data_IF_913171551864
#
_entry.id   IF_913171551864
#
_cell.length_a   1.000
_cell.length_b   1.000
_cell.length_c   1.000
_cell.angle_alpha   90.00
_cell.angle_beta   90.00
_cell.angle_gamma   90.00
#
_symmetry.space_group_name_H-M   'P 1'
#
loop_
_entity.id
_entity.type
_entity.pdbx_description
1 polymer ?
#
# COMPACT_ATOMS: atom_id res chain seq x y z
N UNK A 1 -16.46 -1.77 -24.03
CA UNK A 1 -14.96 -1.07 -23.92
C UNK A 1 -14.19 -1.96 -22.88
N UNK A 2 -12.82 -2.39 -22.95
CA UNK A 2 -11.70 -2.91 -22.63
C UNK A 2 -11.36 -2.19 -21.65
N UNK A 3 -11.50 -2.90 -20.10
CA UNK A 3 -10.49 -2.33 -18.91
C UNK A 3 -9.28 -2.91 -19.00
N UNK A 4 -8.14 -1.72 -18.81
CA UNK A 4 -7.27 -1.98 -19.50
C UNK A 4 -6.33 -3.09 -18.02
N UNK A 5 -5.63 -3.89 -18.90
CA UNK A 5 -5.12 -5.16 -17.95
C UNK A 5 -4.16 -4.61 -16.60
N UNK A 6 -3.92 -3.59 -16.83
CA UNK A 6 -3.17 -3.52 -14.93
C UNK A 6 -4.17 -3.72 -13.58
N UNK A 7 -5.03 -4.24 -13.61
CA UNK A 7 -6.18 -4.38 -12.56
C UNK A 7 -6.37 -5.90 -12.15
N UNK A 8 -5.70 -7.14 -12.82
CA UNK A 8 -5.71 -8.31 -12.16
C UNK A 8 -4.40 -8.05 -10.91
N UNK A 9 -4.95 -8.68 -10.17
CA UNK A 9 -3.76 -9.38 -9.18
C UNK A 9 -3.35 -10.86 -9.82
N UNK A 10 -2.41 -10.23 -11.10
CA UNK A 10 -2.50 -11.39 -11.38
C UNK A 10 -0.96 -12.18 -10.63
N UNK A 11 -0.06 -11.54 -10.01
CA UNK A 11 0.87 -12.11 -8.85
C UNK A 11 0.37 -12.21 -7.47
N UNK A 12 -0.73 -11.91 -7.00
CA UNK A 12 -0.97 -11.78 -5.36
C UNK A 12 -1.28 -13.17 -4.96
N UNK A 13 -0.75 -13.71 -4.69
CA UNK A 13 -1.11 -15.23 -4.23
C UNK A 13 -2.40 -15.45 -3.50
N UNK A 14 -3.26 -16.77 -3.54
CA UNK A 14 -4.52 -16.77 -3.33
C UNK A 14 -5.22 -16.54 -2.09
N UNK A 15 -4.29 -16.20 -1.04
CA UNK A 15 -4.60 -16.27 0.17
C UNK A 15 -4.70 -14.03 0.31
N UNK A 16 -3.84 -13.97 -0.23
CA UNK A 16 -4.13 -12.45 -0.53
C UNK A 16 -5.07 -11.80 -1.15
N UNK A 17 -5.92 -12.32 -1.94
CA UNK A 17 -6.90 -12.18 -2.11
C UNK A 17 -8.25 -12.21 -1.79
N UNK A 18 -7.92 -13.92 -0.51
CA UNK A 18 -8.88 -14.11 0.13
C UNK A 18 -8.80 -13.10 1.70
N UNK A 19 -7.80 -12.28 1.80
CA UNK A 19 -7.75 -11.41 3.03
C UNK A 19 -8.56 -10.10 2.51
N UNK A 20 -8.16 -9.43 0.81
CA UNK A 20 -8.91 -8.36 0.42
C UNK A 20 -10.41 -8.61 0.29
N UNK A 21 -10.57 -9.83 0.45
CA UNK A 21 -12.46 -9.63 0.26
C UNK A 21 -12.64 -9.90 1.25
N UNK A 22 -12.34 -10.54 2.53
CA UNK A 22 -12.94 -10.41 3.73
C UNK A 22 -12.58 -9.04 4.21
N UNK A 23 -11.55 -8.15 4.37
CA UNK A 23 -11.74 -6.60 4.82
C UNK A 23 -12.31 -5.97 3.63
N UNK A 24 -12.92 -6.55 2.62
CA UNK A 24 -13.64 -5.62 1.69
C UNK A 24 -14.97 -4.65 2.38
N UNK A 25 -15.66 -5.09 3.57
CA UNK A 25 -16.46 -4.65 4.14
C UNK A 25 -16.30 -4.06 5.71
N UNK A 26 -14.63 -4.02 5.63
CA UNK A 26 -14.11 -3.18 7.26
C UNK A 26 -14.79 -1.85 6.83
N UNK A 27 -14.96 -0.99 7.92
CA UNK A 27 -15.69 0.34 8.58
C UNK A 27 -13.98 0.91 8.44
N UNK A 28 -13.75 1.13 7.55
CA UNK A 28 -12.19 2.48 7.31
C UNK A 28 -12.37 4.17 8.36
N UNK A 29 -12.02 3.88 9.31
CA UNK A 29 -11.96 4.91 10.14
C UNK A 29 -10.72 5.46 10.40
N UNK A 30 -9.09 6.33 10.48
CA UNK A 30 -9.60 7.25 9.28
C UNK A 30 -10.06 6.90 7.94
N UNK A 31 -10.91 7.34 6.95
CA UNK A 31 -11.01 7.01 5.23
C UNK A 31 -10.02 8.13 5.12
N UNK A 32 -8.43 7.95 4.20
CA UNK A 32 -7.78 9.07 3.68
C UNK A 32 -8.17 8.65 2.27
N UNK A 33 -7.88 10.19 1.35
CA UNK A 33 -7.83 9.92 0.15
C UNK A 33 -6.48 9.07 -0.64
N UNK A 34 -6.55 8.81 -1.77
CA UNK A 34 -5.00 8.55 -2.26
C UNK A 34 -3.77 9.66 -2.30
N UNK A 35 -4.66 10.61 -2.57
CA UNK A 35 -3.88 12.14 -2.55
C UNK A 35 -2.94 12.20 -1.46
N UNK A 36 -3.89 12.07 0.03
CA UNK A 36 -3.76 12.42 1.89
C UNK A 36 -2.04 11.35 1.91
N UNK A 37 -3.04 10.30 1.29
CA UNK A 37 -1.49 9.14 1.60
C UNK A 37 0.01 9.78 1.30
N UNK A 38 -0.64 9.70 -0.29
CA UNK A 38 0.91 9.69 -1.03
C UNK A 38 1.53 11.21 -0.55
N UNK A 39 0.88 12.33 -0.55
CA UNK A 39 2.02 13.80 0.47
C UNK A 39 1.99 13.71 1.56
N UNK A 40 1.70 12.34 2.64
CA UNK A 40 1.81 11.94 4.40
C UNK A 40 1.22 13.00 5.00
N UNK A 41 -0.32 13.27 4.84
CA UNK A 41 -1.28 13.94 4.58
C UNK A 41 -2.08 12.87 6.06
N UNK A 42 -1.49 11.95 6.75
CA UNK A 42 -2.50 11.61 7.92
C UNK A 42 -1.84 12.21 9.18
N UNK A 43 -3.60 11.81 10.01
CA UNK A 43 -2.60 11.86 11.64
C UNK A 43 -1.99 11.37 12.07
N UNK A 44 -0.82 9.94 11.78
CA UNK A 44 -0.14 9.18 12.08
C UNK A 44 1.15 9.92 12.44
N UNK A 45 1.48 10.52 13.04
CA UNK A 45 3.38 11.40 12.66
C UNK A 45 4.17 10.24 11.88
N UNK A 46 4.07 8.88 12.58
CA UNK A 46 5.33 7.62 12.20
C UNK A 46 4.58 7.57 11.43
N UNK A 47 3.75 7.32 10.61
CA UNK A 47 3.09 7.18 9.03
C UNK A 47 3.56 8.00 8.35
N UNK A 48 3.32 9.06 8.19
CA UNK A 48 3.94 10.52 7.81
C UNK A 48 5.08 10.85 6.86
N UNK A 49 6.06 10.45 8.42
CA UNK A 49 7.53 9.92 8.57
C UNK A 49 8.16 9.46 8.07
N UNK A 50 7.47 7.98 7.70
CA UNK A 50 7.97 6.52 6.95
C UNK A 50 7.82 7.25 5.44
N UNK A 51 6.69 7.81 5.27
CA UNK A 51 6.20 8.01 3.53
C UNK A 51 7.19 9.15 3.20
N UNK A 52 7.76 9.92 4.13
CA UNK A 52 8.72 11.01 3.87
C UNK A 52 10.14 10.42 3.39
N UNK A 53 10.18 9.66 4.75
CA UNK A 53 11.88 9.09 4.55
C UNK A 53 11.88 8.69 2.67
N UNK A 54 10.52 7.56 2.45
CA UNK A 54 10.85 6.59 1.32
C UNK A 54 10.99 7.91 -0.27
N UNK A 55 10.18 9.38 0.11
CA UNK A 55 9.90 10.28 -1.04
C UNK A 55 11.32 11.12 -0.73
N UNK A 56 12.14 11.11 -0.12
CA UNK A 56 13.10 12.01 0.27
C UNK A 56 14.61 11.07 -0.05
N UNK A 57 14.60 9.85 0.14
CA UNK A 57 15.97 8.57 0.54
C UNK A 57 15.97 7.93 -0.82
N UNK A 58 14.32 7.99 -0.96
CA UNK A 58 14.33 6.63 -1.75
C UNK A 58 14.52 5.14 -0.95
N UNK A 59 14.84 5.03 0.13
CA UNK A 59 14.52 3.72 1.08
C UNK A 59 13.78 4.04 2.13
N UNK A 60 12.88 2.92 2.48
CA UNK A 60 11.85 3.15 3.70
C UNK A 60 12.12 1.87 4.68
N UNK A 61 12.84 1.96 5.95
CA UNK A 61 13.03 0.89 6.57
C UNK A 61 12.11 -0.32 6.97
N UNK A 62 12.67 -1.16 6.72
CA UNK A 62 12.13 -3.03 6.02
C UNK A 62 10.86 -3.10 7.20
N UNK A 63 11.36 -2.36 7.96
CA UNK A 63 10.04 -2.93 9.75
C UNK A 63 8.55 -1.89 9.12
N UNK A 64 9.19 -0.33 8.58
CA UNK A 64 8.20 0.25 8.48
C UNK A 64 7.50 -0.19 7.49
N UNK A 65 8.20 -0.87 6.31
CA UNK A 65 7.35 -1.27 5.04
C UNK A 65 6.24 -1.64 5.56
N UNK A 66 6.43 -3.09 6.45
CA UNK A 66 5.16 -3.67 6.95
C UNK A 66 4.36 -2.68 7.37
N UNK A 67 4.38 -1.77 8.45
CA UNK A 67 3.41 -1.11 8.67
C UNK A 67 2.70 -0.04 7.98
N UNK A 68 3.85 0.74 6.94
CA UNK A 68 3.37 1.43 5.83
C UNK A 68 2.35 0.78 5.60
N UNK A 69 2.52 -0.21 4.88
CA UNK A 69 1.35 -0.99 3.52
C UNK A 69 0.23 -1.67 4.46
N UNK A 70 0.24 -2.12 5.66
CA UNK A 70 -1.04 -2.46 6.29
C UNK A 70 -1.59 -1.39 6.70
N UNK A 71 -1.18 0.49 7.11
CA UNK A 71 -1.77 1.47 7.20
C UNK A 71 -2.21 2.12 6.15
N UNK A 72 -1.99 1.86 4.83
CA UNK A 72 -2.61 2.21 3.22
C UNK A 72 -3.74 1.34 3.38
N UNK A 73 -3.51 -0.19 3.46
CA UNK A 73 -4.97 -0.85 3.43
C UNK A 73 -6.12 -0.58 4.28
N UNK A 74 -5.99 -0.34 5.97
CA UNK A 74 -6.83 0.56 6.59
C UNK A 74 -7.39 1.65 6.27
N UNK A 75 -6.66 2.70 5.61
CA UNK A 75 -6.72 4.23 5.74
C UNK A 75 -7.54 4.61 4.03
N UNK A 76 -7.40 3.49 3.23
CA UNK A 76 -7.78 4.38 1.82
C UNK A 76 -9.12 3.56 1.62
N UNK A 77 -10.11 4.87 1.59
CA UNK A 77 -11.57 5.43 1.57
C UNK A 77 -12.24 3.95 0.14
N UNK A 78 -11.06 4.34 -0.62
CA UNK A 78 -11.55 3.85 -1.86
C UNK A 78 -11.48 2.24 -2.31
N UNK A 79 -11.13 1.56 -1.33
CA UNK A 79 -11.29 0.01 -0.86
C UNK A 79 -9.91 -0.73 -1.15
N UNK A 80 -9.89 -1.82 -0.89
CA UNK A 80 -8.76 -2.70 -0.50
C UNK A 80 -7.83 -2.48 -1.79
N UNK A 81 -8.84 -2.97 -3.17
CA UNK A 81 -7.93 -3.12 -4.21
C UNK A 81 -7.15 -1.68 -4.92
N UNK A 82 -8.06 -0.47 -4.62
CA UNK A 82 -7.06 0.89 -4.46
C UNK A 82 -6.04 0.93 -3.90
N UNK A 83 -6.19 0.55 -2.75
CA UNK A 83 -5.10 0.71 -1.85
C UNK A 83 -3.52 -0.24 -1.79
N UNK A 84 -4.34 -1.57 -2.76
CA UNK A 84 -3.03 -2.32 -3.09
C UNK A 84 -2.15 -1.59 -4.24
N UNK A 85 -3.41 -1.34 -5.29
CA UNK A 85 -2.20 -0.03 -6.11
C UNK A 85 -2.25 0.70 -5.98
N UNK A 86 -2.46 1.80 -5.39
CA UNK A 86 -1.14 2.81 -4.61
C UNK A 86 -0.18 2.57 -4.05
N UNK A 87 -0.65 1.47 -3.48
CA UNK A 87 0.91 0.76 -2.09
C UNK A 87 1.77 0.58 -3.26
N UNK A 88 1.71 -0.24 -4.20
CA UNK A 88 2.41 -0.60 -5.16
C UNK A 88 3.16 0.60 -6.08
N UNK A 89 1.65 1.50 -6.58
CA UNK A 89 2.60 2.65 -7.10
C UNK A 89 3.37 3.40 -6.63
N UNK A 90 3.11 3.76 -4.69
CA UNK A 90 3.89 4.23 -4.15
C UNK A 90 5.34 3.96 -3.93
N UNK A 91 5.41 2.59 -3.89
CA UNK A 91 6.78 1.83 -3.52
C UNK A 91 7.40 2.14 -5.00
N UNK A 92 6.55 1.62 -6.45
CA UNK A 92 7.73 1.47 -7.60
C UNK A 92 7.80 3.13 -7.74
N UNK A 93 7.03 4.05 -7.31
CA UNK A 93 7.56 5.47 -8.13
C UNK A 93 8.97 6.14 -6.89
N UNK A 94 8.63 5.54 -5.54
CA UNK A 94 9.95 6.46 -4.70
C UNK A 94 10.65 5.30 -4.36
N UNK A 95 10.93 4.10 -4.17
CA UNK A 95 11.56 3.03 -3.90
C UNK A 95 12.52 2.78 -4.78
N UNK A 96 13.84 3.22 -4.52
CA UNK A 96 15.10 3.18 -4.97
C UNK A 96 15.44 1.69 -5.50
N UNK A 97 14.79 0.70 -4.53
CA UNK A 97 15.23 -0.40 -4.24
C UNK A 97 13.72 -1.25 -4.85
N UNK A 98 12.77 -0.44 -5.65
CA UNK A 98 11.66 -0.84 -6.08
C UNK A 98 11.82 -2.40 -7.05
N UNK A 99 13.03 -2.22 -7.55
CA UNK A 99 13.44 -3.63 -8.98
C UNK A 99 14.32 -4.61 -7.93
N UNK A 100 13.92 -4.86 -6.55
CA UNK A 100 14.35 -6.08 -6.07
C UNK A 100 12.71 -7.04 -5.68
N UNK A 101 13.30 -8.31 -5.97
CA UNK A 101 11.91 -9.08 -5.39
C UNK A 101 11.19 -9.37 -4.27
N UNK A 102 12.02 -8.80 -3.33
CA UNK A 102 11.81 -8.62 -1.96
C UNK A 102 10.51 -7.31 -1.45
N UNK A 103 10.33 -6.32 -2.74
CA UNK A 103 9.34 -5.60 -2.68
C UNK A 103 8.15 -5.98 -2.31
N UNK A 104 7.85 -7.30 -3.05
CA UNK A 104 6.61 -7.85 -3.15
C UNK A 104 6.17 -8.79 -2.25
N UNK A 105 6.61 -8.94 -1.61
CA UNK A 105 7.08 -10.20 -0.34
C UNK A 105 6.46 -9.56 1.28
N UNK A 106 6.75 -8.29 1.63
CA UNK A 106 6.25 -7.47 2.39
C UNK A 106 4.91 -6.97 2.69
N UNK A 107 3.99 -7.52 1.20
CA UNK A 107 2.81 -7.01 1.13
C UNK A 107 2.19 -8.51 1.44
N UNK A 108 2.96 -8.91 1.42
CA UNK A 108 2.03 -10.78 1.55
C UNK A 108 2.18 -11.11 2.77
N UNK A 109 2.57 -10.47 4.03
CA UNK A 109 2.10 -11.18 5.47
C UNK A 109 1.05 -9.83 6.47
N UNK A 110 0.41 -10.31 6.09
CA UNK A 110 -1.00 -9.52 6.85
C UNK A 110 -1.71 -10.91 7.35
N UNK A 111 -1.47 -11.22 8.72
CA UNK A 111 -1.68 -11.78 9.94
C UNK A 111 -2.69 -11.16 10.68
#
# INVERSE_FOLDING_TARGET
MKLPIFLKPIGAHSWAKETLRLHAKDVRNPAYSSKQIEFAQTGDHLWNSAQLQMVREGKMHGFLRMYWAKKILEWTAEGPEEALALAIRLNDKYSLDGRDPNGYTGMRVIK
#
